data_IF_904328502628
#
_entry.id   IF_904328502628
#
_cell.length_a   1.000
_cell.length_b   1.000
_cell.length_c   1.000
_cell.angle_alpha   90.00
_cell.angle_beta   90.00
_cell.angle_gamma   90.00
#
_symmetry.space_group_name_H-M   'P 1'
#
loop_
_entity.id
_entity.type
_entity.pdbx_description
1 polymer ?
#
# COMPACT_ATOMS: atom_id res chain seq x y z
N UNK A 1 2.10 -1.96 13.81
CA UNK A 1 2.27 -2.81 12.78
C UNK A 1 0.83 -4.14 13.22
N UNK A 2 0.51 -4.40 14.59
CA UNK A 2 -0.66 -5.52 14.93
C UNK A 2 -1.81 -4.57 14.22
N UNK A 3 -1.81 -3.52 14.77
CA UNK A 3 -3.64 -2.74 13.83
C UNK A 3 -3.22 -2.94 12.49
N UNK A 4 -2.55 -2.87 11.92
CA UNK A 4 -2.55 -2.91 10.31
C UNK A 4 -3.09 -4.20 9.74
N UNK A 5 -2.28 -5.03 10.42
CA UNK A 5 -2.67 -6.59 10.27
C UNK A 5 -4.07 -7.01 10.88
N UNK A 6 -4.84 -6.69 11.95
CA UNK A 6 -5.73 -6.85 12.01
C UNK A 6 -6.96 -6.32 10.75
N UNK A 7 -6.62 -5.27 10.41
CA UNK A 7 -7.24 -4.47 9.46
C UNK A 7 -7.26 -5.47 8.14
N UNK A 8 -6.07 -5.75 7.75
CA UNK A 8 -6.15 -6.57 6.41
C UNK A 8 -6.95 -8.10 6.72
N UNK A 9 -6.71 -8.59 7.82
CA UNK A 9 -7.62 -10.14 8.24
C UNK A 9 -8.99 -9.84 8.38
N UNK A 10 -9.25 -8.65 8.86
CA UNK A 10 -10.94 -7.89 9.02
C UNK A 10 -11.63 -8.04 7.22
N UNK A 11 -10.94 -7.28 6.30
CA UNK A 11 -10.88 -6.98 5.55
C UNK A 11 -10.97 -8.64 4.18
N UNK A 12 -10.29 -9.79 4.76
CA UNK A 12 -10.48 -10.80 3.49
C UNK A 12 -11.05 -10.89 4.43
N UNK A 13 -11.37 -11.69 5.32
CA UNK A 13 -12.43 -12.37 6.30
C UNK A 13 -14.02 -11.72 5.04
N UNK A 14 -14.35 -10.43 5.55
CA UNK A 14 -15.31 -10.20 4.90
C UNK A 14 -15.43 -10.23 3.36
N UNK A 15 -14.34 -10.41 2.26
CA UNK A 15 -14.27 -10.51 1.12
C UNK A 15 -14.62 -12.04 0.86
N UNK A 16 -14.08 -12.76 2.05
CA UNK A 16 -14.74 -14.30 1.55
C UNK A 16 -16.06 -14.61 1.94
N UNK A 17 -16.69 -14.03 2.80
CA UNK A 17 -17.76 -13.87 2.80
C UNK A 17 -18.61 -13.46 1.78
N UNK A 18 -18.17 -12.49 1.13
CA UNK A 18 -18.98 -11.99 -0.17
C UNK A 18 -19.20 -12.79 -1.38
N UNK A 19 -17.53 -13.27 -1.30
CA UNK A 19 -16.98 -14.17 -2.51
C UNK A 19 -17.85 -15.88 -2.61
N UNK A 20 -18.28 -16.43 -1.23
CA UNK A 20 -19.27 -17.35 -1.26
C UNK A 20 -20.45 -17.27 -1.53
N UNK A 21 -20.94 -15.93 -0.94
CA UNK A 21 -22.61 -15.82 -1.01
C UNK A 21 -22.31 -15.61 -2.73
N UNK A 22 -22.05 -14.77 -3.09
CA UNK A 22 -22.48 -14.25 -4.93
C UNK A 22 -21.31 -15.08 -6.06
N UNK A 23 -20.74 -16.74 -5.58
CA UNK A 23 -20.29 -17.52 -6.17
C UNK A 23 -19.19 -17.24 -7.29
N UNK A 24 -18.86 -15.75 -7.32
CA UNK A 24 -18.16 -15.18 -8.12
C UNK A 24 -16.61 -14.98 -7.45
N UNK A 25 -15.81 -16.20 -7.60
CA UNK A 25 -14.63 -16.45 -7.28
C UNK A 25 -13.52 -15.12 -8.33
N UNK A 26 -13.66 -14.78 -9.28
CA UNK A 26 -13.13 -13.36 -9.65
C UNK A 26 -13.10 -12.38 -9.08
N UNK A 27 -14.63 -11.93 -8.86
CA UNK A 27 -14.49 -10.88 -7.74
C UNK A 27 -13.66 -10.87 -6.46
N UNK A 28 -14.14 -11.96 -5.55
CA UNK A 28 -13.26 -12.28 -4.66
C UNK A 28 -11.41 -11.66 -4.74
N UNK A 29 -11.10 -12.45 -5.94
CA UNK A 29 -9.10 -12.21 -6.35
C UNK A 29 -9.12 -10.68 -6.49
N UNK A 30 -10.21 -10.01 -7.52
CA UNK A 30 -10.00 -8.90 -8.12
C UNK A 30 -9.73 -7.66 -6.81
N UNK A 31 -11.35 -8.10 -5.66
CA UNK A 31 -10.95 -6.96 -5.06
C UNK A 31 -9.78 -7.52 -4.10
N UNK A 32 -9.42 -8.76 -3.53
CA UNK A 32 -8.09 -8.67 -2.75
C UNK A 32 -6.94 -8.07 -3.24
N UNK A 33 -6.58 -8.23 -4.82
CA UNK A 33 -6.07 -7.70 -5.46
C UNK A 33 -5.42 -6.33 -5.54
N UNK A 34 -6.76 -5.75 -5.51
CA UNK A 34 -6.48 -4.45 -6.03
C UNK A 34 -5.89 -3.74 -4.40
N UNK A 35 -6.79 -4.46 -2.77
CA UNK A 35 -6.72 -4.11 -1.83
C UNK A 35 -4.64 -3.99 -1.34
N UNK A 36 -4.43 -4.65 -1.88
CA UNK A 36 -2.99 -5.24 -1.89
C UNK A 36 -2.03 -3.79 -2.69
N UNK A 37 -2.42 -3.85 -3.96
CA UNK A 37 -1.80 -3.65 -5.32
C UNK A 37 -1.72 -2.05 -5.08
N UNK A 38 -2.98 -1.52 -4.56
CA UNK A 38 -3.10 0.36 -4.41
C UNK A 38 -2.11 1.11 -3.34
N UNK A 39 -2.46 0.26 -1.97
CA UNK A 39 -1.35 0.29 -0.73
C UNK A 39 0.42 -0.07 -1.30
N UNK A 40 0.24 -0.62 -1.59
CA UNK A 40 1.72 -1.00 -2.27
C UNK A 40 2.71 -0.41 -3.37
N UNK A 41 1.66 0.03 -4.25
CA UNK A 41 1.96 1.38 -5.08
C UNK A 41 2.04 2.47 -4.16
N UNK A 42 0.90 2.92 -3.75
CA UNK A 42 1.19 4.49 -2.73
C UNK A 42 2.86 4.35 -2.17
N UNK A 43 2.56 3.19 -1.17
CA UNK A 43 3.80 3.01 -0.62
C UNK A 43 5.52 3.45 -1.05
N UNK A 44 5.39 2.25 -2.31
CA UNK A 44 6.70 2.68 -2.98
C UNK A 44 6.77 3.92 -4.04
N UNK A 45 5.65 4.94 -4.74
CA UNK A 45 5.61 6.08 -4.62
C UNK A 45 5.96 6.90 -3.66
N UNK A 46 5.87 6.99 -2.36
CA UNK A 46 6.04 8.08 -1.16
C UNK A 46 7.67 8.07 -1.00
N UNK A 47 8.50 6.69 -0.98
CA UNK A 47 9.48 5.97 -1.23
C UNK A 47 10.44 6.44 -2.11
N UNK A 48 10.18 6.85 -3.30
CA UNK A 48 10.81 6.87 -4.79
C UNK A 48 10.91 5.62 -5.47
N UNK A 49 10.41 4.49 -4.66
CA UNK A 49 10.97 3.00 -4.84
C UNK A 49 10.84 3.00 -6.44
N UNK A 50 10.25 3.97 -7.55
CA UNK A 50 9.96 3.93 -9.03
C UNK A 50 10.52 4.73 -10.04
N UNK A 51 11.63 5.39 -9.15
CA UNK A 51 12.90 6.70 -10.07
C UNK A 51 14.01 5.61 -9.99
N UNK A 52 14.75 6.16 -11.10
CA UNK A 52 15.76 6.04 -10.90
C UNK A 52 16.99 6.68 -9.64
N UNK A 53 18.23 6.31 -9.42
CA UNK A 53 18.74 6.32 -8.33
C UNK A 53 19.35 7.86 -8.20
N UNK A 54 19.67 8.04 -9.67
CA UNK A 54 19.70 9.52 -9.78
C UNK A 54 18.79 10.53 -9.26
N UNK A 55 17.72 10.11 -9.99
CA UNK A 55 16.47 11.20 -9.53
C UNK A 55 16.22 11.42 -8.12
N UNK A 56 16.46 10.07 -7.20
CA UNK A 56 16.11 9.78 -6.24
C UNK A 56 17.32 10.91 -5.01
N UNK A 57 18.76 10.82 -5.57
CA UNK A 57 20.03 11.60 -5.01
C UNK A 57 19.40 13.22 -5.29
N UNK A 58 19.08 13.70 -6.43
CA UNK A 58 18.33 14.81 -6.56
C UNK A 58 17.08 15.44 -6.15
N UNK A 59 16.19 14.18 -5.65
CA UNK A 59 15.77 14.22 -4.72
C UNK A 59 15.93 14.69 -3.25
N UNK A 60 16.35 14.16 -3.26
CA UNK A 60 17.13 13.87 -1.59
C UNK A 60 17.95 15.75 -1.45
N UNK A 61 18.65 16.11 -2.32
CA UNK A 61 18.61 17.71 -2.19
C UNK A 61 18.06 18.44 -2.10
N UNK A 62 16.50 18.45 -2.63
CA UNK A 62 15.64 19.50 -3.17
C UNK A 62 14.26 19.43 -2.05
N UNK A 63 14.81 18.29 -1.33
CA UNK A 63 13.31 18.13 -0.41
C UNK A 63 14.02 18.00 0.73
N UNK A 64 12.56 18.46 2.05
CA UNK A 64 13.44 19.25 3.65
C UNK A 64 13.74 17.97 4.21
N UNK A 65 14.27 17.58 5.15
CA UNK A 65 14.36 16.21 6.11
C UNK A 65 12.61 16.03 6.37
N UNK A 66 11.88 17.24 6.84
CA UNK A 66 10.56 16.91 7.23
C UNK A 66 9.78 16.13 6.54
N UNK A 67 9.63 16.92 5.25
CA UNK A 67 8.98 16.34 4.22
C UNK A 67 9.41 14.94 3.82
N UNK A 68 10.86 14.35 3.87
CA UNK A 68 11.09 13.03 3.77
C UNK A 68 10.48 12.00 5.04
N UNK A 69 10.30 12.59 6.15
CA UNK A 69 10.50 11.64 7.25
C UNK A 69 8.75 11.35 7.13
N UNK A 70 7.99 12.69 6.70
CA UNK A 70 6.43 12.76 6.88
C UNK A 70 6.26 11.65 5.66
N UNK A 71 6.86 11.40 4.29
CA UNK A 71 7.00 10.45 3.32
C UNK A 71 6.74 9.24 4.16
N UNK A 72 8.24 8.77 4.40
CA UNK A 72 8.38 7.59 5.28
C UNK A 72 7.59 7.02 6.64
N UNK A 73 6.35 7.95 7.11
CA UNK A 73 5.78 7.77 8.00
C UNK A 73 4.56 7.34 7.53
N UNK A 74 4.21 8.23 5.92
CA UNK A 74 3.20 7.75 5.18
C UNK A 74 3.33 6.27 4.91
N UNK A 75 4.36 5.51 4.31
CA UNK A 75 4.91 5.08 3.13
C UNK A 75 4.49 3.54 4.24
N UNK A 76 5.39 3.70 5.50
CA UNK A 76 4.97 2.95 6.68
C UNK A 76 3.48 2.16 7.13
N UNK A 77 2.71 3.39 6.40
CA UNK A 77 1.26 3.10 7.21
C UNK A 77 0.33 2.09 6.08
N UNK A 78 0.94 2.32 4.72
CA UNK A 78 0.74 1.79 3.77
C UNK A 78 0.97 0.14 3.54
N UNK A 79 2.46 0.21 3.98
CA UNK A 79 2.87 -1.04 3.94
C UNK A 79 2.73 -1.79 5.48
#
# INVERSE_FOLDING_TARGET
>A
MYKYFFIGLVLTIINLFLGVNFHNWNLLFNITALAVLIPFMISGILIGAFVSGDRMRGNFYSETKEDRESNRKWASKFF
#
